data_IF_667100711310
#
_entry.id   IF_667100711310
#
_cell.length_a   1.000
_cell.length_b   1.000
_cell.length_c   1.000
_cell.angle_alpha   90.00
_cell.angle_beta   90.00
_cell.angle_gamma   90.00
#
_symmetry.space_group_name_H-M   'P 1'
#
loop_
_entity.id
_entity.type
_entity.pdbx_description
1 polymer ?
#
# COMPACT_ATOMS: atom_id res chain seq x y z
N UNK A 1 -7.49 26.45 21.60
CA UNK A 1 -7.06 25.55 22.69
C UNK A 1 -7.22 24.02 22.01
N UNK A 2 -5.78 23.30 21.32
CA UNK A 2 -5.58 22.56 20.25
C UNK A 2 -5.61 21.84 21.53
N UNK A 3 -6.81 20.48 21.24
CA UNK A 3 -6.91 19.38 21.99
C UNK A 3 -5.21 18.30 21.48
N UNK A 4 -4.66 18.10 22.34
CA UNK A 4 -3.57 17.46 22.00
C UNK A 4 -4.06 16.02 21.35
N UNK A 5 -3.67 15.58 20.33
CA UNK A 5 -3.89 14.41 19.36
C UNK A 5 -2.70 13.50 20.04
N UNK A 6 -3.01 12.55 20.97
CA UNK A 6 -1.84 11.64 20.82
C UNK A 6 -1.83 10.63 19.56
N UNK A 7 -0.70 10.80 19.15
CA UNK A 7 -0.83 9.87 17.83
C UNK A 7 -0.08 8.39 18.30
N UNK A 8 0.20 7.59 18.10
CA UNK A 8 0.61 6.15 18.69
C UNK A 8 1.93 6.29 17.93
N UNK A 9 3.15 6.20 18.94
CA UNK A 9 4.13 7.01 18.28
C UNK A 9 5.06 5.68 17.51
N UNK A 10 5.92 6.01 16.89
CA UNK A 10 6.57 5.00 15.96
C UNK A 10 8.02 4.54 16.48
N UNK A 11 8.52 3.31 16.92
CA UNK A 11 9.38 2.55 17.95
C UNK A 11 10.37 3.29 17.32
N UNK A 12 11.86 3.58 18.32
CA UNK A 12 13.17 4.36 18.23
C UNK A 12 13.65 3.18 17.49
N UNK A 13 14.75 3.84 16.15
CA UNK A 13 15.95 2.68 15.91
C UNK A 13 16.87 2.85 17.27
N UNK A 14 17.00 1.14 17.42
CA UNK A 14 18.51 1.02 18.15
C UNK A 14 19.41 1.83 18.05
N UNK A 15 19.93 2.28 19.36
CA UNK A 15 20.40 3.56 19.40
C UNK A 15 22.60 3.00 19.20
N UNK A 16 23.19 3.43 18.72
CA UNK A 16 24.56 3.85 18.58
C UNK A 16 25.09 5.47 18.06
N UNK A 17 24.58 6.16 17.18
CA UNK A 17 24.68 7.03 16.77
C UNK A 17 23.96 8.38 17.46
N UNK A 18 24.69 9.41 18.34
CA UNK A 18 24.67 10.49 18.11
C UNK A 18 22.98 10.86 17.49
N UNK A 19 21.98 11.41 18.19
CA UNK A 19 20.87 11.99 17.65
C UNK A 19 21.07 13.44 17.05
N UNK A 20 21.19 13.22 15.27
CA UNK A 20 21.20 14.32 15.01
C UNK A 20 20.17 14.45 14.71
N UNK A 21 19.16 16.31 14.93
CA UNK A 21 18.08 16.75 14.72
C UNK A 21 17.76 16.50 13.10
N UNK A 22 17.30 15.31 12.69
CA UNK A 22 17.08 15.15 11.50
C UNK A 22 15.58 16.10 11.01
N UNK A 23 15.84 16.97 9.88
CA UNK A 23 14.23 18.02 9.50
C UNK A 23 14.30 17.96 8.62
N UNK A 24 12.86 17.42 8.00
CA UNK A 24 12.61 17.50 7.03
C UNK A 24 11.42 18.96 6.60
N UNK A 25 11.24 19.39 5.21
CA UNK A 25 10.78 20.60 4.44
C UNK A 25 10.90 20.21 3.02
N UNK A 26 9.19 20.33 2.56
CA UNK A 26 8.74 20.54 1.03
C UNK A 26 9.59 21.79 0.46
N UNK A 27 9.80 22.48 1.18
CA UNK A 27 10.41 23.52 0.74
C UNK A 27 12.41 23.39 -0.65
N UNK A 28 12.57 21.81 0.27
CA UNK A 28 13.85 20.71 -0.51
C UNK A 28 13.82 21.04 -1.55
N UNK A 29 12.54 20.26 -2.23
CA UNK A 29 11.78 20.09 -2.96
C UNK A 29 11.48 20.41 -4.47
N UNK A 30 11.94 20.50 -5.40
CA UNK A 30 11.38 20.73 -6.64
C UNK A 30 10.04 20.27 -7.11
N UNK A 31 9.78 18.77 -7.17
CA UNK A 31 8.98 18.35 -7.56
C UNK A 31 8.52 17.17 -6.43
N UNK A 32 6.97 16.94 -6.22
CA UNK A 32 6.22 16.04 -5.52
C UNK A 32 5.31 15.07 -6.30
N UNK A 33 5.44 13.99 -6.57
CA UNK A 33 5.09 12.93 -7.04
C UNK A 33 3.89 12.43 -5.52
N UNK A 34 2.74 12.02 -6.46
CA UNK A 34 1.72 11.26 -5.61
C UNK A 34 1.61 9.89 -6.03
N UNK A 35 1.11 8.71 -5.32
CA UNK A 35 0.11 7.99 -5.58
C UNK A 35 -0.93 8.16 -5.58
N UNK A 36 -2.25 7.59 -6.20
CA UNK A 36 -3.54 7.96 -6.41
C UNK A 36 -4.36 6.93 -5.25
N UNK A 37 -4.61 5.53 -5.82
CA UNK A 37 -5.45 4.89 -4.87
C UNK A 37 -4.41 5.06 -3.32
N UNK A 38 -5.38 5.39 -2.11
CA UNK A 38 -4.97 5.01 -1.05
C UNK A 38 -4.15 6.35 -0.42
N UNK A 39 -3.69 7.36 -1.06
CA UNK A 39 -2.82 8.07 -1.25
C UNK A 39 -4.07 9.61 -1.42
N UNK A 40 -4.12 9.63 -2.89
CA UNK A 40 -4.71 11.20 -3.27
C UNK A 40 -6.40 10.61 -2.89
N UNK A 41 -6.44 9.19 -3.47
CA UNK A 41 -7.98 8.68 -3.71
C UNK A 41 -8.12 7.99 -2.06
N UNK A 42 -8.90 8.41 -1.27
CA UNK A 42 -8.67 7.69 0.08
C UNK A 42 -10.19 6.81 -0.23
N UNK A 43 -9.99 5.67 0.18
CA UNK A 43 -11.22 4.92 0.08
C UNK A 43 -11.87 4.41 1.65
N UNK A 44 -13.09 4.57 1.57
CA UNK A 44 -13.92 4.02 3.09
C UNK A 44 -13.77 2.48 3.07
N UNK A 45 -12.46 2.28 4.16
CA UNK A 45 -11.82 1.45 4.20
C UNK A 45 -12.68 -0.21 5.03
N UNK A 46 -13.54 -0.23 5.51
CA UNK A 46 -14.50 -1.17 5.58
C UNK A 46 -15.90 -1.26 4.70
N UNK A 47 -16.14 -0.21 3.50
CA UNK A 47 -16.56 -0.53 2.72
C UNK A 47 -16.08 -1.25 1.19
N UNK A 48 -14.55 -0.74 1.44
CA UNK A 48 -13.77 -1.76 0.45
C UNK A 48 -13.02 -3.07 0.91
N UNK A 49 -13.11 -3.11 2.01
CA UNK A 49 -12.64 -4.64 2.64
C UNK A 49 -14.04 -5.10 2.60
N UNK A 50 -15.35 -4.98 2.47
CA UNK A 50 -16.55 -5.93 2.22
C UNK A 50 -16.85 -5.79 0.83
N UNK A 51 -16.18 -5.34 0.28
CA UNK A 51 -16.21 -4.92 -1.69
C UNK A 51 -15.05 -6.32 -1.64
N UNK A 52 -13.91 -6.13 -1.47
CA UNK A 52 -12.96 -7.28 -1.71
C UNK A 52 -13.36 -8.51 -1.20
N UNK A 53 -13.88 -8.64 -0.42
CA UNK A 53 -14.31 -9.99 0.50
C UNK A 53 -15.02 -10.54 -0.17
N UNK A 54 -15.99 -9.97 -0.71
CA UNK A 54 -17.29 -10.46 -1.49
C UNK A 54 -17.33 -10.82 -2.14
N UNK A 55 -16.69 -9.96 -3.42
CA UNK A 55 -15.83 -10.31 -4.67
C UNK A 55 -15.39 -11.61 -5.20
N UNK A 56 -14.52 -11.83 -4.43
CA UNK A 56 -13.23 -13.09 -4.14
C UNK A 56 -14.67 -14.32 -3.35
N UNK A 57 -15.31 -14.05 -2.58
CA UNK A 57 -16.25 -15.00 -2.12
C UNK A 57 -17.12 -15.22 -3.26
N UNK A 58 -17.61 -14.14 -4.05
CA UNK A 58 -18.71 -15.08 -5.06
C UNK A 58 -17.81 -15.65 -6.32
N UNK A 59 -16.39 -15.69 -7.02
CA UNK A 59 -15.84 -16.45 -7.02
C UNK A 59 -15.55 -17.77 -6.71
N UNK A 60 -15.52 -18.20 -5.52
CA UNK A 60 -15.04 -19.55 -5.02
C UNK A 60 -16.40 -19.96 -4.85
N UNK A 61 -17.18 -19.39 -4.55
CA UNK A 61 -18.74 -20.15 -4.69
C UNK A 61 -19.14 -20.57 -6.21
N UNK A 62 -18.56 -19.92 -7.08
CA UNK A 62 -19.25 -20.03 -8.66
C UNK A 62 -17.95 -21.18 -9.11
N UNK A 63 -16.79 -21.32 -8.72
CA UNK A 63 -15.94 -22.66 -9.00
C UNK A 63 -16.17 -23.62 -7.50
N UNK A 64 -17.39 -23.35 -6.59
CA UNK A 64 -17.61 -24.89 -6.33
C UNK A 64 -17.46 -25.13 -4.85
N UNK A 65 -17.19 -23.49 -4.48
CA UNK A 65 -16.54 -23.75 -2.75
C UNK A 65 -17.81 -23.82 -1.85
N UNK A 66 -18.40 -24.83 -1.05
CA UNK A 66 -19.62 -24.66 -0.18
C UNK A 66 -19.57 -22.74 0.64
N UNK A 67 -20.92 -22.49 0.00
CA UNK A 67 -21.67 -20.78 0.37
C UNK A 67 -21.25 -21.13 2.22
N UNK A 68 -21.50 -21.88 2.20
CA UNK A 68 -21.76 -22.56 4.00
C UNK A 68 -20.88 -22.32 4.85
N UNK A 69 -19.44 -22.34 4.35
CA UNK A 69 -18.09 -21.62 5.38
C UNK A 69 -18.00 -20.14 5.11
N UNK A 70 -18.66 -19.36 4.49
CA UNK A 70 -18.96 -17.75 4.35
C UNK A 70 -20.07 -17.30 4.84
N UNK A 71 -19.48 -16.26 6.08
CA UNK A 71 -20.53 -15.46 6.74
C UNK A 71 -20.41 -13.86 5.83
N UNK A 72 -21.10 -12.99 5.77
CA UNK A 72 -21.12 -11.68 5.36
C UNK A 72 -20.20 -10.56 6.05
N UNK A 73 -19.57 -10.15 5.70
CA UNK A 73 -18.23 -8.90 6.01
C UNK A 73 -19.29 -8.00 6.70
N UNK A 74 -18.68 -8.21 8.17
CA UNK A 74 -18.98 -6.82 9.03
C UNK A 74 -17.45 -6.51 9.73
N UNK A 75 -18.13 -6.11 11.02
CA UNK A 75 -17.12 -5.05 11.89
C UNK A 75 -16.18 -5.87 12.27
N UNK A 76 -16.56 -7.23 13.22
CA UNK A 76 -16.07 -7.71 13.93
C UNK A 76 -14.72 -8.91 13.38
N UNK A 77 -14.76 -8.50 11.78
CA UNK A 77 -13.32 -8.98 11.40
C UNK A 77 -12.35 -8.25 10.41
N UNK A 78 -13.08 -6.93 11.08
CA UNK A 78 -11.46 -5.72 11.10
C UNK A 78 -10.65 -6.23 12.41
N UNK A 79 -10.82 -7.20 13.39
CA UNK A 79 -9.95 -6.91 14.26
C UNK A 79 -8.76 -7.90 13.92
N UNK A 80 -8.89 -8.95 12.68
CA UNK A 80 -7.88 -9.66 11.55
C UNK A 80 -7.20 -8.60 10.45
N UNK A 81 -8.20 -7.17 9.96
CA UNK A 81 -7.37 -6.54 9.21
C UNK A 81 -6.11 -5.67 9.45
N UNK A 82 -4.68 -6.69 9.40
CA UNK A 82 -3.27 -5.69 9.11
C UNK A 82 -2.79 -5.80 7.88
N UNK A 83 -2.04 -4.78 7.54
CA UNK A 83 -1.34 -4.44 6.40
C UNK A 83 -0.23 -5.33 6.89
N UNK A 84 0.48 -6.04 5.66
CA UNK A 84 1.77 -6.68 6.24
C UNK A 84 2.01 -7.93 6.56
N UNK A 85 0.46 -8.45 7.23
CA UNK A 85 1.38 -9.77 7.42
C UNK A 85 1.56 -10.36 6.27
N UNK A 86 2.06 -11.60 6.31
CA UNK A 86 2.30 -13.00 5.59
C UNK A 86 1.46 -14.30 5.65
N UNK A 87 1.10 -15.07 4.35
CA UNK A 87 0.46 -16.06 4.27
C UNK A 87 1.59 -17.10 3.79
N UNK A 88 1.79 -18.16 4.55
CA UNK A 88 2.51 -19.27 4.24
C UNK A 88 1.40 -20.48 3.48
N UNK A 89 1.99 -20.52 2.00
CA UNK A 89 1.02 -21.20 1.15
C UNK A 89 1.05 -23.20 1.87
N UNK A 90 2.14 -23.05 2.09
CA UNK A 90 2.62 -24.45 2.42
C UNK A 90 2.02 -24.90 3.76
N UNK A 91 1.54 -24.08 4.65
CA UNK A 91 1.23 -24.63 6.16
C UNK A 91 0.15 -23.86 6.61
N UNK A 92 -0.64 -22.72 5.45
CA UNK A 92 -2.14 -22.49 6.06
C UNK A 92 -1.59 -21.49 7.42
N UNK A 93 -0.34 -21.12 7.27
CA UNK A 93 -0.05 -20.14 8.67
C UNK A 93 -0.23 -18.48 7.99
N UNK A 94 -0.86 -17.42 8.79
CA UNK A 94 -0.79 -16.21 8.74
C UNK A 94 0.46 -15.64 10.09
N UNK A 95 1.58 -15.05 9.55
CA UNK A 95 2.56 -14.60 10.64
C UNK A 95 2.34 -12.96 10.15
N UNK A 96 2.94 -12.41 11.59
CA UNK A 96 3.89 -11.52 11.95
C UNK A 96 4.83 -11.22 12.10
N UNK A 97 6.02 -10.12 11.61
CA UNK A 97 7.37 -10.63 11.48
C UNK A 97 7.61 -9.37 12.69
N UNK A 98 9.05 -9.33 13.26
CA UNK A 98 9.27 -8.37 14.04
C UNK A 98 10.54 -7.94 13.16
N UNK A 99 11.05 -7.16 13.50
CA UNK A 99 12.06 -6.26 12.93
C UNK A 99 13.48 -6.96 12.54
N UNK A 100 13.72 -8.26 13.11
CA UNK A 100 14.84 -8.67 13.18
C UNK A 100 14.50 -10.16 11.77
N UNK A 101 12.61 -10.44 11.40
CA UNK A 101 12.39 -10.82 9.99
C UNK A 101 11.96 -12.51 11.14
N UNK A 102 12.05 -12.30 12.94
CA UNK A 102 11.31 -13.46 13.13
C UNK A 102 10.24 -13.18 13.22
N UNK A 103 9.37 -14.38 13.48
CA UNK A 103 7.59 -14.65 13.66
C UNK A 103 7.33 -14.34 15.04
N UNK A 104 6.09 -13.29 15.00
CA UNK A 104 6.05 -13.01 16.49
C UNK A 104 4.52 -13.23 16.28
N UNK A 105 3.58 -13.49 15.78
CA UNK A 105 2.69 -13.69 15.92
C UNK A 105 1.88 -14.39 14.84
N UNK A 106 1.42 -15.84 14.71
CA UNK A 106 0.97 -16.58 13.83
C UNK A 106 -0.18 -17.23 14.32
N UNK A 107 -1.18 -17.02 13.09
CA UNK A 107 -2.39 -17.48 13.03
C UNK A 107 -2.77 -19.02 12.28
N UNK A 108 -3.11 -19.98 12.68
CA UNK A 108 -3.48 -21.20 11.45
C UNK A 108 -4.79 -20.95 11.29
N UNK A 109 -5.52 -20.26 10.05
CA UNK A 109 -6.97 -20.34 9.26
C UNK A 109 -7.04 -19.60 11.16
N UNK A 110 -8.19 -19.54 11.66
CA UNK A 110 -8.49 -18.35 12.92
C UNK A 110 -7.86 -18.86 14.73
N UNK A 111 -7.48 -19.64 14.16
CA UNK A 111 -6.97 -20.04 15.63
C UNK A 111 -5.37 -19.63 15.78
N UNK A 112 -5.19 -18.90 16.90
CA UNK A 112 -3.98 -18.02 17.29
C UNK A 112 -3.16 -19.45 17.48
N UNK A 113 -1.74 -19.56 16.92
CA UNK A 113 -0.73 -20.43 17.49
C UNK A 113 0.52 -20.01 18.88
N UNK A 114 0.59 -21.15 19.91
CA UNK A 114 1.53 -21.23 20.87
C UNK A 114 2.77 -20.65 20.25
N UNK A 115 3.48 -19.97 21.00
CA UNK A 115 5.07 -19.73 20.39
C UNK A 115 5.83 -21.07 20.47
N UNK A 116 5.92 -21.70 21.29
CA UNK A 116 6.37 -23.10 21.01
C UNK A 116 5.75 -24.19 19.93
N UNK A 117 4.43 -23.95 19.68
CA UNK A 117 4.35 -24.36 18.20
C UNK A 117 4.72 -23.77 16.83
N UNK A 118 4.85 -21.86 17.16
CA UNK A 118 5.58 -21.54 16.73
C UNK A 118 6.91 -22.00 16.03
N UNK A 119 7.69 -22.17 16.90
CA UNK A 119 9.35 -22.71 17.39
C UNK A 119 9.34 -23.91 16.49
N UNK A 120 8.56 -25.07 16.45
CA UNK A 120 8.45 -26.30 15.99
C UNK A 120 7.64 -26.23 14.40
N UNK A 121 7.24 -25.07 14.17
CA UNK A 121 6.64 -25.41 12.71
C UNK A 121 8.02 -24.43 11.69
N UNK A 122 8.42 -23.37 12.76
CA UNK A 122 9.35 -22.37 12.02
C UNK A 122 10.60 -21.71 12.75
N UNK A 123 11.72 -23.16 13.07
CA UNK A 123 12.44 -23.07 13.76
C UNK A 123 13.99 -22.70 12.88
N UNK A 124 15.00 -21.73 13.67
CA UNK A 124 15.39 -20.91 12.62
C UNK A 124 16.81 -21.68 11.73
N UNK A 125 16.20 -22.89 11.49
CA UNK A 125 16.94 -23.61 10.55
C UNK A 125 16.05 -24.28 9.92
N UNK A 126 14.83 -23.44 9.71
CA UNK A 126 13.83 -24.17 8.75
C UNK A 126 13.90 -23.20 7.14
N UNK A 127 13.78 -23.69 6.03
CA UNK A 127 13.81 -23.40 4.67
C UNK A 127 12.79 -21.78 4.58
N UNK A 128 11.38 -21.54 5.28
CA UNK A 128 10.60 -20.39 5.50
C UNK A 128 11.57 -19.57 6.75
N UNK A 129 11.83 -20.12 7.81
CA UNK A 129 12.87 -18.63 8.33
C UNK A 129 14.26 -18.43 7.57
N UNK A 130 14.75 -19.29 7.09
CA UNK A 130 16.05 -18.78 5.63
C UNK A 130 15.31 -17.90 4.69
N UNK A 131 14.17 -17.95 4.33
CA UNK A 131 13.41 -17.25 2.95
C UNK A 131 13.09 -15.87 3.95
N UNK A 132 12.48 -15.54 4.91
CA UNK A 132 11.70 -14.38 5.65
C UNK A 132 13.55 -13.72 5.94
N UNK A 133 14.17 -14.43 5.83
CA UNK A 133 15.55 -13.29 5.90
C UNK A 133 15.76 -12.39 4.42
N UNK A 134 15.17 -12.82 3.71
CA UNK A 134 14.86 -11.92 2.27
C UNK A 134 13.96 -10.82 2.42
N UNK A 135 13.34 -10.86 3.36
CA UNK A 135 12.39 -9.57 3.28
C UNK A 135 12.95 -8.21 3.21
N UNK A 136 12.07 -7.11 2.38
CA UNK A 136 11.05 -7.16 1.87
C UNK A 136 11.01 -7.93 0.50
N UNK A 137 9.95 -8.69 0.23
CA UNK A 137 9.76 -9.30 -1.28
C UNK A 137 9.31 -8.32 -2.25
N UNK A 138 10.13 -7.95 -3.20
CA UNK A 138 10.10 -7.27 -4.26
C UNK A 138 9.98 -7.79 -5.33
N UNK A 139 8.49 -7.97 -6.22
CA UNK A 139 7.70 -8.41 -7.10
C UNK A 139 8.67 -7.99 -8.74
N UNK A 140 8.86 -8.98 -9.20
CA UNK A 140 9.84 -9.22 -10.60
C UNK A 140 11.13 -9.32 -10.04
N UNK A 141 11.77 -9.57 -9.16
CA UNK A 141 13.52 -9.34 -8.87
C UNK A 141 13.28 -10.17 -7.68
N UNK A 142 12.33 -10.79 -6.58
CA UNK A 142 12.83 -11.65 -5.83
C UNK A 142 12.20 -13.00 -6.94
N UNK A 143 13.31 -14.04 -6.86
CA UNK A 143 12.88 -15.23 -7.39
C UNK A 143 11.70 -15.88 -6.92
N UNK A 144 10.97 -16.86 -7.59
CA UNK A 144 10.00 -17.46 -7.13
C UNK A 144 10.14 -18.69 -6.35
N UNK A 145 11.84 -19.15 -6.28
CA UNK A 145 12.44 -19.81 -5.51
C UNK A 145 11.85 -19.85 -3.89
N UNK A 146 12.47 -18.32 -4.04
CA UNK A 146 12.27 -17.25 -2.94
C UNK A 146 11.06 -17.15 -2.30
N UNK A 147 9.73 -16.71 -2.72
CA UNK A 147 8.77 -16.36 -2.68
C UNK A 147 8.13 -17.28 -2.36
N UNK A 148 8.37 -18.75 -2.97
CA UNK A 148 7.27 -19.77 -3.04
C UNK A 148 6.43 -20.28 -1.48
N UNK A 149 6.82 -20.13 -0.74
CA UNK A 149 6.15 -19.79 0.50
C UNK A 149 5.18 -18.94 0.93
N UNK A 150 5.43 -17.52 0.78
CA UNK A 150 4.97 -16.18 1.45
C UNK A 150 3.86 -15.85 0.19
N UNK A 151 3.08 -15.36 0.54
CA UNK A 151 2.41 -14.11 0.11
C UNK A 151 1.97 -12.82 1.22
N UNK A 152 2.36 -12.19 0.70
CA UNK A 152 2.23 -10.63 1.50
C UNK A 152 1.08 -9.78 1.16
N UNK A 153 0.03 -9.85 2.46
CA UNK A 153 -1.13 -8.78 2.31
C UNK A 153 -0.32 -7.45 2.11
N UNK A 154 0.33 -6.79 1.45
CA UNK A 154 1.35 -5.58 1.47
C UNK A 154 0.34 -4.40 1.42
N UNK A 155 -1.04 -4.00 0.85
CA UNK A 155 -1.81 -3.44 0.62
C UNK A 155 -3.23 -3.27 0.83
N UNK A 156 -4.21 -1.94 1.12
CA UNK A 156 -5.43 -1.98 1.81
C UNK A 156 -6.45 -2.98 1.00
N UNK A 157 -5.92 -3.16 -0.21
CA UNK A 157 -6.79 -3.73 -1.45
C UNK A 157 -6.36 -5.46 -0.93
N UNK A 158 -5.68 -5.58 -0.35
CA UNK A 158 -5.39 -7.35 -0.08
C UNK A 158 -5.78 -7.55 1.75
N UNK A 159 -5.78 -6.11 2.46
CA UNK A 159 -6.11 -6.85 3.82
C UNK A 159 -7.18 -7.08 4.12
N UNK A 160 -8.70 -6.22 3.35
CA UNK A 160 -10.21 -6.92 3.61
C UNK A 160 -10.52 -8.62 3.50
N UNK A 161 -9.50 -9.31 2.69
CA UNK A 161 -9.06 -10.56 2.36
C UNK A 161 -8.62 -11.92 3.01
N UNK A 162 -7.80 -11.48 4.23
CA UNK A 162 -6.99 -11.87 5.41
C UNK A 162 -8.10 -13.10 5.49
N UNK A 163 -8.72 -12.79 6.47
CA UNK A 163 -10.24 -13.55 7.08
C UNK A 163 -11.11 -14.31 6.36
N UNK A 164 -10.95 -13.97 4.98
CA UNK A 164 -11.93 -14.96 3.73
C UNK A 164 -10.51 -16.14 3.81
N UNK A 165 -9.14 -15.97 3.59
CA UNK A 165 -8.49 -16.96 3.04
C UNK A 165 -8.45 -17.85 5.12
N UNK A 166 -8.25 -16.90 5.95
CA UNK A 166 -8.51 -17.67 7.13
C UNK A 166 -9.48 -18.96 7.58
N UNK A 167 -10.73 -17.96 6.85
CA UNK A 167 -11.69 -19.09 7.07
C UNK A 167 -11.53 -20.18 5.88
N UNK A 168 -11.10 -20.45 4.45
CA UNK A 168 -10.95 -21.54 3.72
C UNK A 168 -9.93 -22.31 4.51
N UNK A 169 -8.85 -22.01 5.11
CA UNK A 169 -7.67 -22.66 5.66
C UNK A 169 -8.53 -23.49 6.74
N UNK A 170 -9.50 -23.16 7.62
CA UNK A 170 -10.30 -23.67 9.01
C UNK A 170 -11.36 -24.94 8.55
N UNK A 171 -11.90 -24.36 7.25
CA UNK A 171 -12.98 -25.05 6.47
C UNK A 171 -11.78 -26.40 5.36
N UNK A 172 -10.78 -25.72 5.36
CA UNK A 172 -10.20 -27.55 4.78
C UNK A 172 -10.04 -28.18 5.69
N UNK A 173 -9.43 -27.57 6.77
CA UNK A 173 -8.75 -28.58 8.06
C UNK A 173 -10.29 -29.32 8.43
N UNK A 174 -11.50 -28.92 8.61
CA UNK A 174 -12.72 -29.55 8.68
C UNK A 174 -13.09 -30.25 7.80
N UNK A 175 -12.42 -30.98 6.61
CA UNK A 175 -12.55 -31.49 5.71
C UNK A 175 -14.04 -30.51 4.91
N UNK A 176 -14.26 -29.64 4.76
CA UNK A 176 -15.22 -29.26 4.01
C UNK A 176 -15.02 -28.99 2.54
N UNK A 177 -13.78 -28.30 2.25
CA UNK A 177 -12.86 -28.36 1.23
C UNK A 177 -12.18 -29.17 0.76
N UNK A 178 -12.20 -30.16 -0.77
CA UNK A 178 -11.85 -31.42 -0.82
C UNK A 178 -10.55 -30.67 -1.51
N UNK A 179 -9.30 -30.60 -0.70
CA UNK A 179 -7.68 -30.59 -1.03
C UNK A 179 -6.82 -31.54 -0.17
N UNK A 180 -6.05 -32.03 -0.68
CA UNK A 180 -4.65 -32.51 0.20
C UNK A 180 -4.06 -31.33 0.53
N UNK A 181 -3.60 -30.09 0.28
CA UNK A 181 -2.69 -29.12 1.11
C UNK A 181 -3.40 -28.13 0.90
N UNK A 182 -3.16 -26.24 1.06
CA UNK A 182 -3.21 -25.39 1.41
C UNK A 182 -2.99 -24.69 -0.25
N UNK A 183 -1.97 -25.01 -1.01
CA UNK A 183 -1.88 -24.63 -2.21
C UNK A 183 -2.49 -24.39 -3.08
N UNK A 184 -3.76 -25.49 -3.49
CA UNK A 184 -5.44 -25.28 -4.10
C UNK A 184 -5.65 -24.47 -3.88
N UNK A 185 -6.34 -24.40 -2.24
CA UNK A 185 -7.23 -23.35 -2.23
C UNK A 185 -6.65 -21.74 -1.80
N UNK A 186 -5.58 -21.88 -1.60
CA UNK A 186 -4.43 -20.40 -2.01
C UNK A 186 -4.47 -19.80 -3.79
N UNK A 187 -4.59 -20.67 -4.45
CA UNK A 187 -4.48 -20.42 -5.69
C UNK A 187 -6.41 -20.45 -6.32
N UNK A 188 -6.94 -20.80 -5.95
CA UNK A 188 -8.43 -20.41 -6.36
C UNK A 188 -8.92 -19.22 -5.75
N UNK A 189 -8.27 -18.64 -4.66
CA UNK A 189 -8.40 -17.66 -3.72
C UNK A 189 -7.97 -16.62 -4.70
N UNK A 190 -6.55 -16.55 -5.21
CA UNK A 190 -5.74 -15.58 -5.42
C UNK A 190 -6.04 -15.88 -7.16
N UNK A 191 -7.06 -16.32 -8.05
CA UNK A 191 -7.43 -16.45 -8.92
C UNK A 191 -8.50 -15.53 -9.00
N UNK A 192 -9.67 -15.60 -7.88
CA UNK A 192 -10.61 -14.28 -7.70
C UNK A 192 -10.30 -12.84 -7.40
N UNK A 193 -9.36 -12.98 -6.54
CA UNK A 193 -8.27 -11.77 -6.36
C UNK A 193 -7.35 -11.06 -7.34
N UNK A 194 -7.36 -11.74 -8.47
CA UNK A 194 -6.30 -11.66 -10.00
C UNK A 194 -7.84 -11.31 -10.93
N UNK A 195 -8.88 -12.06 -10.66
CA UNK A 195 -9.62 -11.67 -12.07
C UNK A 195 -10.34 -10.74 -11.43
N UNK A 196 -10.67 -10.19 -10.01
CA UNK A 196 -11.12 -9.18 -9.69
C UNK A 196 -10.78 -7.87 -10.10
N UNK A 197 -9.64 -7.46 -10.10
CA UNK A 197 -8.76 -6.25 -10.19
C UNK A 197 -8.49 -6.44 -12.26
N UNK A 198 -9.50 -7.69 -12.78
CA UNK A 198 -8.73 -7.03 -14.52
C UNK A 198 -9.21 -6.25 -15.01
N UNK A 199 -8.17 -5.31 -15.43
CA UNK A 199 -8.89 -3.91 -15.92
C UNK A 199 -9.44 -3.47 -16.89
N UNK A 200 -10.27 -4.96 -17.65
CA UNK A 200 -11.25 -5.12 -18.79
C UNK A 200 -12.56 -4.84 -17.82
N UNK A 201 -12.17 -5.20 -16.80
CA UNK A 201 -13.49 -5.57 -15.87
C UNK A 201 -14.20 -3.87 -15.89
N UNK A 202 -13.28 -2.80 -15.85
CA UNK A 202 -13.70 -1.36 -15.56
C UNK A 202 -14.18 -1.32 -16.49
N UNK A 203 -13.53 -0.84 -17.87
CA UNK A 203 -14.36 -0.69 -19.32
C UNK A 203 -15.32 -2.00 -19.56
N UNK A 204 -15.68 -2.58 -19.41
CA UNK A 204 -16.79 -3.66 -20.05
C UNK A 204 -17.91 -3.64 -18.85
N UNK A 205 -17.96 -2.86 -17.60
CA UNK A 205 -18.67 -3.03 -16.29
C UNK A 205 -19.27 -4.43 -16.16
N UNK A 206 -18.31 -5.46 -16.78
CA UNK A 206 -18.33 -6.82 -15.92
C UNK A 206 -17.49 -7.08 -14.61
N UNK A 207 -17.57 -8.66 -14.02
CA UNK A 207 -17.66 -8.86 -12.21
C UNK A 207 -18.17 -8.24 -11.57
N UNK A 208 -17.72 -7.99 -10.54
CA UNK A 208 -17.89 -7.21 -9.08
C UNK A 208 -17.98 -5.78 -8.71
N UNK A 209 -16.45 -6.35 -8.46
CA UNK A 209 -15.49 -4.98 -7.62
C UNK A 209 -15.55 -3.63 -8.43
N UNK A 210 -15.26 -3.73 -10.01
CA UNK A 210 -15.43 -1.89 -10.52
C UNK A 210 -17.07 -1.57 -10.86
N UNK A 211 -17.70 -2.48 -11.23
CA UNK A 211 -19.32 -2.55 -11.26
C UNK A 211 -19.95 -1.63 -9.82
N UNK A 212 -19.72 -2.39 -8.89
CA UNK A 212 -19.83 -1.49 -7.63
C UNK A 212 -19.36 0.06 -7.17
N UNK A 213 -18.43 -0.32 -7.21
CA UNK A 213 -17.16 1.02 -6.93
C UNK A 213 -17.76 2.34 -7.77
N UNK A 214 -18.18 1.55 -9.56
CA UNK A 214 -18.89 2.90 -10.54
C UNK A 214 -20.07 3.16 -10.00
N UNK A 215 -21.08 2.39 -9.28
CA UNK A 215 -22.17 2.84 -9.00
C UNK A 215 -22.40 3.17 -7.84
N UNK A 216 -21.45 2.64 -6.88
CA UNK A 216 -21.40 3.68 -5.42
C UNK A 216 -20.47 4.04 -5.04
N UNK A 217 -19.95 4.64 -6.04
CA UNK A 217 -18.37 5.92 -5.50
C UNK A 217 -18.59 6.55 -4.15
N UNK A 218 -19.89 7.00 -4.06
CA UNK A 218 -19.38 8.00 -2.77
C UNK A 218 -19.40 7.17 -1.43
N UNK A 219 -20.06 6.17 -1.50
CA UNK A 219 -20.31 5.29 -0.38
C UNK A 219 -18.28 4.20 -0.80
N UNK A 220 -17.82 4.49 -1.15
CA UNK A 220 -16.46 3.86 -1.07
C UNK A 220 -14.86 4.71 -1.16
N UNK A 221 -15.00 6.63 -1.84
CA UNK A 221 -14.38 7.41 -1.55
C UNK A 221 -15.07 8.42 -0.99
N UNK A 222 -13.58 8.94 -0.36
CA UNK A 222 -13.89 10.24 0.21
C UNK A 222 -13.84 11.15 -0.81
N UNK A 223 -13.95 12.53 -0.87
CA UNK A 223 -13.55 13.28 -1.81
C UNK A 223 -12.83 14.20 -0.67
N UNK A 224 -11.53 15.15 -1.54
CA UNK A 224 -10.50 15.53 -1.18
C UNK A 224 -11.15 16.95 -0.53
N UNK A 225 -10.47 17.10 0.68
CA UNK A 225 -10.94 18.33 1.34
C UNK A 225 -10.91 19.67 0.60
N UNK A 226 -11.54 20.71 0.43
CA UNK A 226 -11.09 22.11 0.44
C UNK A 226 -9.83 22.63 0.37
N UNK A 227 -9.38 22.23 2.08
CA UNK A 227 -8.41 22.62 2.50
C UNK A 227 -7.08 22.15 1.97
N UNK A 228 -6.99 20.60 1.60
CA UNK A 228 -6.16 19.84 0.63
C UNK A 228 -5.99 20.55 -0.89
N UNK A 229 -7.37 20.66 -1.44
CA UNK A 229 -7.15 21.08 -2.69
C UNK A 229 -6.47 22.61 -3.13
N UNK A 230 -6.60 23.35 -1.71
CA UNK A 230 -6.05 24.24 -1.67
C UNK A 230 -4.50 24.36 -1.44
N UNK A 231 -4.53 23.58 -0.51
CA UNK A 231 -2.90 23.32 -0.48
C UNK A 231 -2.35 22.72 -1.22
N UNK A 232 -2.40 22.05 -2.64
CA UNK A 232 -2.22 21.53 -4.04
C UNK A 232 -1.81 22.93 -4.59
N UNK A 233 -3.26 23.36 -4.76
CA UNK A 233 -2.50 24.68 -5.38
C UNK A 233 -1.80 25.78 -5.19
N UNK A 234 -1.47 25.87 -3.76
CA UNK A 234 -0.65 26.87 -2.89
C UNK A 234 1.25 26.37 -3.63
N UNK A 235 1.61 24.74 -3.56
CA UNK A 235 2.32 24.19 -3.81
C UNK A 235 2.54 24.65 -5.24
N UNK A 236 1.61 24.78 -5.78
CA UNK A 236 2.16 24.78 -7.47
C UNK A 236 2.44 26.60 -7.71
N UNK A 237 1.76 27.38 -6.93
CA UNK A 237 1.93 29.03 -6.65
C UNK A 237 3.13 28.85 -6.61
N UNK A 238 4.11 28.36 -5.18
CA UNK A 238 4.72 27.96 -5.07
C UNK A 238 6.50 27.75 -5.81
N UNK A 239 5.77 27.65 -7.04
CA UNK A 239 6.86 27.19 -8.29
C UNK A 239 7.01 25.51 -8.09
N UNK A 240 6.49 24.40 -6.86
CA UNK A 240 6.80 22.91 -6.69
C UNK A 240 5.87 22.33 -7.69
N UNK A 241 6.22 21.13 -9.08
CA UNK A 241 5.71 20.17 -9.68
C UNK A 241 4.85 19.28 -9.04
N UNK A 242 3.66 19.08 -9.20
CA UNK A 242 2.99 17.97 -8.76
C UNK A 242 2.65 17.31 -10.22
N UNK A 243 3.00 15.75 -10.06
CA UNK A 243 3.14 14.68 -10.69
C UNK A 243 2.26 13.49 -9.97
N UNK A 244 1.21 12.60 -10.58
CA UNK A 244 0.97 11.36 -10.37
C UNK A 244 1.54 10.43 -11.15
N UNK A 245 1.52 9.22 -10.07
CA UNK A 245 2.05 7.88 -10.87
C UNK A 245 1.80 7.21 -9.80
N UNK A 246 0.34 6.45 -10.64
CA UNK A 246 -0.24 5.18 -10.28
C UNK A 246 -0.59 4.41 -11.45
N UNK A 247 -0.25 2.79 -10.02
CA UNK A 247 -0.40 1.64 -10.97
C UNK A 247 -2.02 1.58 -11.91
N UNK A 248 -2.78 2.32 -11.48
CA UNK A 248 -4.09 2.29 -11.94
C UNK A 248 -4.31 2.71 -13.39
N UNK A 249 -5.32 1.84 -14.17
CA UNK A 249 -5.46 2.11 -15.67
C UNK A 249 -6.50 3.46 -16.06
N UNK A 250 -5.77 4.47 -17.04
CA UNK A 250 -6.15 5.18 -16.84
C UNK A 250 -7.42 5.75 -16.78
N UNK A 251 -8.75 5.39 -16.93
CA UNK A 251 -10.10 5.26 -16.82
C UNK A 251 -10.53 5.03 -15.69
N UNK A 252 -9.72 3.75 -14.84
CA UNK A 252 -10.45 3.93 -13.03
C UNK A 252 -9.75 5.30 -12.61
N UNK A 253 -8.24 5.67 -12.81
CA UNK A 253 -7.72 6.87 -12.35
C UNK A 253 -8.72 8.10 -13.11
N UNK A 254 -9.12 8.43 -13.90
CA UNK A 254 -9.99 10.05 -14.47
C UNK A 254 -10.98 9.49 -13.51
N UNK A 255 -11.69 8.45 -13.46
CA UNK A 255 -13.10 8.23 -12.83
C UNK A 255 -12.77 8.73 -10.83
N UNK A 256 -12.06 8.15 -10.86
CA UNK A 256 -11.22 8.71 -8.83
C UNK A 256 -10.90 10.18 -8.76
N UNK A 257 -10.11 10.38 -9.76
CA UNK A 257 -9.92 11.85 -10.04
C UNK A 257 -11.08 12.92 -10.28
N UNK A 258 -11.78 12.59 -10.67
CA UNK A 258 -12.99 13.12 -10.73
C UNK A 258 -14.11 13.25 -9.96
N UNK A 259 -14.16 12.10 -9.24
CA UNK A 259 -14.87 11.93 -8.35
C UNK A 259 -14.17 12.85 -6.94
N UNK A 260 -12.93 12.56 -6.58
CA UNK A 260 -11.93 13.37 -5.42
C UNK A 260 -11.82 14.79 -5.48
N UNK A 261 -11.53 15.08 -6.59
CA UNK A 261 -11.38 16.44 -6.95
C UNK A 261 -12.02 17.46 -7.70
N UNK A 262 -12.44 16.76 -8.96
CA UNK A 262 -13.40 17.71 -9.74
C UNK A 262 -13.22 17.21 -10.96
N UNK A 263 -13.84 18.11 -12.07
CA UNK A 263 -13.61 17.87 -13.41
C UNK A 263 -12.83 18.44 -13.77
N UNK A 264 -12.63 19.53 -13.70
CA UNK A 264 -10.96 20.11 -13.98
C UNK A 264 -9.53 19.44 -13.01
N UNK A 265 -9.60 18.34 -12.48
CA UNK A 265 -8.85 17.72 -11.96
C UNK A 265 -7.20 17.85 -12.25
N UNK A 266 -6.83 17.85 -13.75
CA UNK A 266 -5.79 18.12 -14.52
C UNK A 266 -4.96 19.11 -13.99
N UNK A 267 -6.27 20.29 -13.94
CA UNK A 267 -5.72 21.67 -13.23
C UNK A 267 -4.49 21.99 -12.33
N UNK A 268 -4.79 21.17 -11.04
CA UNK A 268 -3.87 20.28 -10.42
C UNK A 268 -2.31 19.74 -10.20
N UNK A 269 -1.84 19.12 -11.50
CA UNK A 269 -1.05 18.50 -11.91
C UNK A 269 -0.39 18.80 -12.81
N UNK A 270 0.83 18.88 -13.08
CA UNK A 270 1.56 19.20 -14.46
C UNK A 270 1.99 17.74 -15.34
N UNK A 271 1.69 16.67 -14.81
CA UNK A 271 1.33 15.55 -15.53
C UNK A 271 0.77 14.25 -14.49
N UNK A 272 0.05 13.42 -15.25
CA UNK A 272 -0.49 12.04 -14.68
C UNK A 272 0.25 11.00 -15.20
N UNK A 273 0.83 9.85 -14.69
CA UNK A 273 1.42 8.52 -15.36
C UNK A 273 0.39 7.59 -14.34
N UNK A 274 -0.25 6.91 -15.82
CA UNK A 274 -1.12 5.87 -15.33
C UNK A 274 -0.64 4.35 -15.69
N UNK A 275 -0.89 3.17 -15.32
CA UNK A 275 -0.54 1.99 -15.21
C UNK A 275 0.83 1.71 -15.28
N UNK A 276 1.56 2.66 -14.23
CA UNK A 276 2.66 2.98 -13.97
C UNK A 276 3.65 1.60 -13.84
N UNK A 277 2.99 0.35 -13.22
CA UNK A 277 3.33 -1.11 -13.38
C UNK A 277 4.42 -0.73 -12.04
N UNK A 278 4.18 -0.47 -10.88
CA UNK A 278 5.13 -0.32 -9.88
C UNK A 278 5.23 -1.75 -9.37
N UNK A 279 6.43 -1.96 -8.67
CA UNK A 279 7.32 -1.54 -8.34
C UNK A 279 8.74 -1.17 -10.05
N UNK A 280 8.17 -2.15 -10.95
CA UNK A 280 8.94 -1.66 -12.18
C UNK A 280 9.15 -0.41 -12.68
N UNK A 281 8.27 0.50 -12.59
CA UNK A 281 8.79 1.76 -12.92
C UNK A 281 9.95 2.15 -12.34
N UNK A 282 10.03 2.02 -11.21
CA UNK A 282 11.60 2.09 -10.51
C UNK A 282 12.37 1.57 -10.86
N UNK A 283 12.46 0.26 -11.13
CA UNK A 283 13.41 -0.48 -10.98
C UNK A 283 14.12 -1.12 -12.90
N UNK A 284 12.91 -0.69 -13.79
CA UNK A 284 13.31 -0.59 -15.09
C UNK A 284 13.13 0.78 -15.67
N UNK A 285 14.87 0.89 -15.75
CA UNK A 285 15.08 2.64 -16.35
C UNK A 285 14.54 2.62 -17.79
N UNK A 286 15.13 1.63 -18.88
CA UNK A 286 14.68 1.58 -20.37
C UNK A 286 13.10 1.02 -20.64
N UNK A 287 12.03 1.20 -19.30
CA UNK A 287 10.63 1.47 -19.42
C UNK A 287 10.02 2.77 -20.15
N UNK A 288 9.94 2.59 -21.40
CA UNK A 288 9.23 3.63 -22.49
C UNK A 288 7.51 3.64 -21.75
N UNK A 289 7.49 5.22 -22.03
CA UNK A 289 5.83 5.88 -21.94
C UNK A 289 5.36 5.57 -23.10
N UNK A 290 4.08 5.56 -23.01
CA UNK A 290 3.09 5.58 -23.83
C UNK A 290 2.28 6.87 -23.79
N UNK A 291 1.37 7.34 -25.37
CA UNK A 291 0.06 7.82 -24.75
C UNK A 291 -1.08 7.33 -24.72
N UNK A 292 -2.11 7.65 -23.90
CA UNK A 292 -3.05 7.53 -23.28
C UNK A 292 -4.24 7.33 -24.90
N UNK A 293 -4.84 5.81 -25.50
CA UNK A 293 -5.60 6.70 -26.10
C UNK A 293 -6.95 5.68 -26.08
N UNK A 294 -7.81 6.02 -25.88
CA UNK A 294 -9.31 5.23 -25.58
C UNK A 294 -9.00 4.27 -24.03
N UNK A 295 -8.11 4.98 -23.24
CA UNK A 295 -8.12 4.74 -22.00
C UNK A 295 -6.68 3.53 -22.02
N UNK A 296 -6.31 2.88 -23.13
CA UNK A 296 -5.08 1.98 -23.01
C UNK A 296 -3.66 2.95 -23.76
N UNK A 297 -2.87 2.14 -23.43
CA UNK A 297 -1.42 2.28 -24.19
C UNK A 297 -1.84 2.77 -25.65
N UNK A 298 -1.32 3.86 -26.20
CA UNK A 298 -1.65 4.13 -27.14
C UNK A 298 0.39 4.04 -28.16
N UNK A 299 0.58 4.92 -28.61
CA UNK A 299 1.46 5.21 -29.48
C UNK A 299 3.24 5.22 -28.03
N UNK A 300 4.16 4.63 -28.37
CA UNK A 300 5.18 4.81 -27.74
C UNK A 300 6.02 6.50 -27.44
N UNK A 301 6.14 6.75 -26.91
CA UNK A 301 6.84 8.29 -26.72
C UNK A 301 8.02 8.43 -26.43
N UNK A 302 9.10 9.08 -27.35
CA UNK A 302 10.05 9.36 -26.79
C UNK A 302 10.53 10.80 -26.09
N UNK A 303 9.64 11.41 -25.89
CA UNK A 303 9.08 13.02 -25.36
C UNK A 303 8.54 13.47 -25.17
N UNK A 304 8.01 13.40 -23.23
CA UNK A 304 7.07 14.23 -22.39
C UNK A 304 6.74 15.49 -23.00
N UNK A 305 5.32 15.81 -22.18
CA UNK A 305 5.05 16.91 -22.32
C UNK A 305 4.02 17.60 -21.60
N UNK A 306 4.48 18.55 -20.88
CA UNK A 306 3.00 19.16 -19.45
C UNK A 306 1.84 18.94 -20.08
N UNK A 307 1.43 18.70 -19.24
CA UNK A 307 -0.64 19.16 -18.89
C UNK A 307 -1.06 17.71 -19.49
N UNK A 308 -0.68 16.28 -19.72
CA UNK A 308 -0.60 14.82 -20.66
C UNK A 308 -1.04 13.99 -19.20
N UNK A 309 -1.98 13.31 -19.90
CA UNK A 309 -1.90 11.60 -19.46
C UNK A 309 -1.31 10.97 -19.91
N UNK A 310 -0.22 10.03 -19.30
CA UNK A 310 0.65 9.00 -19.96
C UNK A 310 0.39 7.30 -19.20
N UNK A 311 0.91 6.50 -20.09
CA UNK A 311 0.99 5.26 -19.70
C UNK A 311 2.16 4.67 -18.97
N UNK A 312 2.96 3.84 -18.37
CA UNK A 312 3.75 2.94 -17.52
C UNK A 312 4.85 4.11 -17.57
N UNK A 313 6.13 4.19 -18.31
CA UNK A 313 7.44 4.68 -18.51
C UNK A 313 8.43 4.03 -17.05
N UNK A 314 9.61 4.67 -16.39
CA UNK A 314 9.97 4.99 -15.77
C UNK A 314 10.06 6.09 -15.00
N UNK A 315 11.28 6.04 -13.66
CA UNK A 315 11.82 6.88 -12.90
C UNK A 315 13.00 7.58 -13.84
N UNK A 316 13.76 6.76 -14.56
CA UNK A 316 14.62 7.51 -15.38
C UNK A 316 14.18 8.46 -16.51
N UNK A 317 13.15 7.77 -17.25
CA UNK A 317 12.85 8.58 -18.28
C UNK A 317 11.77 9.97 -17.84
N UNK A 318 11.21 9.66 -16.50
CA UNK A 318 10.54 10.63 -16.11
C UNK A 318 11.28 12.13 -15.75
N UNK A 319 12.38 10.82 -15.09
CA UNK A 319 13.45 12.19 -14.43
C UNK A 319 13.89 13.63 -16.17
N UNK A 320 13.49 13.35 -17.28
CA UNK A 320 13.57 14.01 -18.36
C UNK A 320 12.45 15.25 -18.39
N UNK A 321 11.50 14.58 -18.44
CA UNK A 321 10.30 15.57 -18.12
C UNK A 321 10.20 16.60 -16.89
N UNK A 322 10.67 16.30 -15.78
CA UNK A 322 11.20 17.18 -14.47
C UNK A 322 12.36 18.13 -14.80
N UNK A 323 13.26 17.87 -15.47
CA UNK A 323 14.43 18.73 -15.97
C UNK A 323 13.63 19.59 -16.70
N UNK A 324 12.55 19.42 -17.75
CA UNK A 324 12.21 20.16 -18.33
C UNK A 324 10.94 21.10 -17.75
N UNK A 325 10.37 20.56 -16.81
CA UNK A 325 9.75 21.43 -15.97
C UNK A 325 10.07 22.36 -15.09
N UNK A 326 11.11 21.90 -14.41
CA UNK A 326 11.33 22.63 -13.49
C UNK A 326 13.01 23.84 -13.93
N UNK A 327 13.38 23.24 -15.20
CA UNK A 327 14.44 24.11 -15.69
C UNK A 327 15.86 24.03 -14.58
N UNK A 328 16.00 22.33 -14.20
CA UNK A 328 16.98 22.26 -13.51
C UNK A 328 17.50 20.71 -14.22
N UNK A 329 18.87 20.61 -13.91
CA UNK A 329 19.66 19.82 -14.48
C UNK A 329 19.47 18.54 -13.56
N UNK A 330 19.23 19.14 -12.31
CA UNK A 330 18.96 17.52 -11.32
C UNK A 330 17.60 18.12 -10.48
N UNK A 331 16.36 18.15 -10.66
CA UNK A 331 14.93 18.56 -10.00
C UNK A 331 15.12 17.39 -9.09
N UNK A 332 15.38 18.19 -7.45
CA UNK A 332 15.08 16.82 -6.35
C UNK A 332 13.14 16.42 -6.45
N UNK A 333 12.84 15.40 -6.02
CA UNK A 333 11.46 14.52 -5.96
C UNK A 333 10.95 14.02 -4.88
N UNK A 334 10.48 14.47 -4.40
CA UNK A 334 9.50 13.48 -3.16
C UNK A 334 8.66 12.90 -3.72
N UNK A 335 8.49 11.33 -2.91
CA UNK A 335 7.38 10.87 -3.72
C UNK A 335 6.37 10.02 -2.50
N UNK A 336 5.01 10.48 -2.89
CA UNK A 336 4.58 10.03 -1.64
C UNK A 336 2.91 8.86 -2.19
N UNK A 337 3.44 8.26 -1.16
CA UNK A 337 2.37 6.53 -1.56
C UNK A 337 2.12 5.75 -0.66
N UNK A 338 1.46 4.76 -0.06
CA UNK A 338 0.57 3.87 0.53
C UNK A 338 1.18 2.61 0.37
N UNK A 339 1.93 2.31 -0.54
CA UNK A 339 2.75 0.91 -0.63
C UNK A 339 4.15 0.66 0.22
N UNK A 340 4.24 0.19 1.12
CA UNK A 340 5.64 -0.05 1.89
C UNK A 340 6.62 -0.55 1.12
N UNK A 341 6.33 -1.20 -0.13
CA UNK A 341 7.02 -1.73 -0.80
C UNK A 341 7.33 -1.30 -2.17
N UNK A 342 6.42 -0.98 -2.75
CA UNK A 342 6.55 -0.89 -4.36
C UNK A 342 6.77 0.88 -4.11
N UNK A 343 6.48 1.70 -3.11
CA UNK A 343 5.97 3.17 -3.38
C UNK A 343 7.23 3.79 -2.23
N UNK A 344 7.89 3.01 -1.09
CA UNK A 344 8.36 3.55 -0.34
C UNK A 344 9.91 3.30 0.24
N UNK A 345 10.06 1.28 -0.20
CA UNK A 345 11.41 0.90 -0.25
C UNK A 345 12.15 1.27 -1.43
N UNK A 346 11.38 0.55 -2.47
CA UNK A 346 11.91 0.42 -4.03
C UNK A 346 12.38 1.72 -4.19
N UNK A 347 11.71 3.29 -4.50
CA UNK A 347 12.26 4.48 -4.63
C UNK A 347 13.18 4.59 -4.43
N UNK A 348 13.48 4.51 -2.85
CA UNK A 348 14.73 4.73 -1.95
C UNK A 348 15.83 3.45 -2.12
N UNK A 349 15.10 2.06 -2.39
CA UNK A 349 16.68 1.29 -2.45
C UNK A 349 17.30 1.49 -3.89
N UNK A 350 16.76 2.25 -5.07
CA UNK A 350 17.15 2.68 -6.34
C UNK A 350 17.50 3.93 -6.62
N UNK A 351 17.61 5.00 -5.67
CA UNK A 351 17.89 6.53 -5.84
C UNK A 351 17.14 7.18 -6.37
N UNK A 352 15.80 6.56 -7.06
CA UNK A 352 15.13 7.27 -7.70
C UNK A 352 14.08 8.61 -7.26
N UNK A 353 13.75 8.45 -5.59
CA UNK A 353 13.71 9.69 -5.58
C UNK A 353 13.16 9.37 -3.63
N UNK A 354 13.36 10.63 -2.49
CA UNK A 354 12.71 10.76 -1.52
C UNK A 354 11.91 10.03 -1.74
N UNK A 355 10.60 9.82 -0.08
CA UNK A 355 9.76 8.87 0.15
C UNK A 355 9.08 9.40 1.14
N UNK A 356 8.04 9.76 1.01
CA UNK A 356 6.59 10.09 2.07
C UNK A 356 5.91 9.02 2.31
N UNK A 357 5.83 8.07 3.45
CA UNK A 357 4.85 7.15 3.71
C UNK A 357 3.15 7.30 3.95
N UNK A 358 2.48 7.12 3.55
CA UNK A 358 0.81 7.30 4.22
C UNK A 358 0.82 6.18 4.34
N UNK A 359 0.15 6.07 6.11
CA UNK A 359 0.27 4.92 6.76
C UNK A 359 -1.10 5.28 7.68
N UNK A 360 -2.13 4.77 7.14
CA UNK A 360 -3.60 5.19 8.11
C UNK A 360 -3.31 4.56 9.40
N UNK A 361 -2.61 3.19 9.61
CA UNK A 361 -2.22 2.46 10.59
C UNK A 361 -2.12 3.73 11.93
N UNK A 362 -1.89 4.81 11.71
CA UNK A 362 -1.78 6.22 12.42
C UNK A 362 -2.89 5.98 13.38
N UNK A 363 -3.81 6.12 12.74
CA UNK A 363 -5.23 7.09 12.80
C UNK A 363 -5.91 5.28 13.39
N UNK A 364 -6.00 4.34 12.17
CA UNK A 364 -6.87 3.08 12.27
C UNK A 364 -6.60 2.64 13.75
N UNK A 365 -5.61 2.26 14.03
CA UNK A 365 -5.37 1.68 15.49
C UNK A 365 -5.61 2.12 16.55
N UNK A 366 -6.34 3.23 16.62
CA UNK A 366 -7.03 3.87 17.76
C UNK A 366 -8.54 3.77 18.00
N UNK A 367 -9.14 3.14 16.42
CA UNK A 367 -10.52 2.56 16.67
C UNK A 367 -10.77 1.32 16.97
N UNK A 368 -11.95 1.44 17.58
CA UNK A 368 -12.47 -0.52 18.63
C UNK A 368 -12.40 -0.99 17.84
N UNK A 369 -11.98 -2.15 17.81
CA UNK A 369 -11.80 -3.99 16.95
C UNK A 369 -11.11 -3.96 16.00
N UNK A 370 -9.93 -2.31 15.72
CA UNK A 370 -9.22 -2.83 14.18
C UNK A 370 -8.32 -3.44 14.45
N UNK A 371 -7.71 -4.76 14.29
CA UNK A 371 -6.50 -5.40 14.12
C UNK A 371 -6.29 -6.46 15.37
N UNK A 372 -6.89 -5.76 16.22
CA UNK A 372 -6.81 -6.22 17.16
C UNK A 372 -6.74 -7.64 17.85
N UNK A 373 -6.71 -8.77 17.01
CA UNK A 373 -6.20 -9.87 17.14
C UNK A 373 -4.69 -10.04 16.79
N UNK A 374 -4.18 -8.66 15.98
CA UNK A 374 -2.63 -8.96 15.70
C UNK A 374 -1.63 -8.05 16.50
N UNK A 375 -2.42 -7.03 17.05
CA UNK A 375 -1.96 -5.88 17.90
C UNK A 375 -1.39 -5.03 17.21
N UNK A 376 -0.54 -4.49 17.46
CA UNK A 376 -0.14 -2.57 16.81
C UNK A 376 0.46 -3.45 15.78
N UNK A 377 0.10 -2.80 14.37
CA UNK A 377 1.23 -2.68 13.03
C UNK A 377 2.50 -1.96 13.15
N UNK A 378 3.37 -1.03 14.45
CA UNK A 378 4.25 -0.65 14.56
C UNK A 378 5.11 -1.38 15.58
N UNK A 379 4.49 -2.41 16.65
CA UNK A 379 5.17 -3.02 17.83
C UNK A 379 4.74 -4.55 17.35
N UNK A 380 5.67 -5.17 17.94
CA UNK A 380 5.80 -6.31 18.67
C UNK A 380 5.34 -6.74 19.92
N UNK A 381 4.50 -7.72 20.44
CA UNK A 381 3.86 -7.73 21.32
C UNK A 381 4.25 -7.09 22.62
N UNK A 382 3.98 -7.40 24.19
CA UNK A 382 3.62 -7.04 25.37
C UNK A 382 4.98 -8.44 25.87
N UNK A 383 5.65 -8.53 26.91
CA UNK A 383 6.14 -7.11 27.71
C UNK A 383 7.37 -6.53 26.71
N UNK A 384 7.79 -6.87 25.57
CA UNK A 384 9.10 -5.80 25.47
C UNK A 384 8.28 -5.00 24.05
N UNK A 385 8.24 -4.00 23.76
CA UNK A 385 7.67 -3.22 22.41
C UNK A 385 8.81 -3.18 21.91
N UNK A 386 9.47 -4.07 21.07
CA UNK A 386 9.99 -3.88 20.02
C UNK A 386 9.52 -3.13 18.61
N UNK A 387 10.25 -2.82 17.74
CA UNK A 387 9.65 -2.57 16.70
C UNK A 387 8.89 -3.85 15.46
N UNK A 388 8.15 -3.61 14.64
CA UNK A 388 7.92 -4.26 13.76
C UNK A 388 8.48 -4.77 12.72
N UNK A 389 8.40 -5.34 11.60
CA UNK A 389 9.29 -5.67 10.59
C UNK A 389 9.07 -4.03 9.92
N UNK A 390 8.23 -4.10 9.95
CA UNK A 390 7.10 -2.55 8.52
C UNK A 390 7.41 -1.19 9.78
N UNK A 391 7.61 -0.77 10.50
CA UNK A 391 8.50 0.24 10.96
C UNK A 391 9.79 0.34 10.72
N UNK A 392 10.22 -0.63 10.56
CA UNK A 392 11.77 -0.91 10.47
C UNK A 392 11.94 -0.31 9.02
N UNK A 393 10.79 -0.50 8.00
CA UNK A 393 11.14 -0.22 6.62
C UNK A 393 10.73 1.14 6.64
N UNK A 394 9.53 1.84 7.50
CA UNK A 394 8.78 2.72 7.46
C UNK A 394 10.00 4.03 7.92
N UNK A 395 10.81 3.27 8.95
CA UNK A 395 12.11 4.70 9.41
C UNK A 395 13.18 4.31 8.98
N UNK A 396 13.45 3.43 7.64
CA UNK A 396 14.47 3.19 7.30
C UNK A 396 14.65 4.05 5.63
N UNK A 397 13.24 3.99 5.30
CA UNK A 397 12.87 4.15 3.97
C UNK A 397 11.82 5.90 3.66
N UNK A 398 11.48 6.45 4.67
CA UNK A 398 10.68 7.33 4.50
C UNK A 398 11.53 8.78 4.75
N UNK A 399 11.36 9.91 4.24
CA UNK A 399 11.35 11.17 5.21
C UNK A 399 10.38 11.25 6.16
N UNK A 400 9.33 11.29 6.14
CA UNK A 400 8.09 11.86 6.63
C UNK A 400 7.03 10.58 6.55
N UNK A 401 6.60 9.74 7.51
CA UNK A 401 5.66 8.78 7.51
C UNK A 401 3.85 10.04 8.28
N UNK A 402 3.00 10.12 6.91
CA UNK A 402 1.79 10.36 7.80
C UNK A 402 0.42 9.84 7.67
N UNK A 403 -0.28 9.70 8.45
CA UNK A 403 -1.78 9.10 8.18
C UNK A 403 -2.35 9.13 6.84
N UNK A 404 -2.54 10.76 6.20
CA UNK A 404 -3.09 10.81 4.55
C UNK A 404 -2.36 12.65 4.11
N UNK A 405 -2.32 12.41 3.24
CA UNK A 405 -1.88 13.90 2.51
C UNK A 405 -3.27 15.02 3.21
N UNK A 406 -3.99 15.16 3.37
CA UNK A 406 -4.33 16.10 4.68
C UNK A 406 -4.11 16.38 5.95
N UNK A 407 -3.33 15.66 6.17
CA UNK A 407 -2.34 15.81 7.88
C UNK A 407 -1.18 16.76 7.13
N UNK A 408 -0.79 16.43 5.91
CA UNK A 408 0.16 17.30 5.21
C UNK A 408 -0.14 18.95 4.76
N UNK A 409 -1.57 18.65 4.04
CA UNK A 409 -2.20 20.12 3.74
C UNK A 409 -2.27 20.79 5.39
N UNK A 410 -2.37 20.22 6.28
CA UNK A 410 -2.14 21.61 7.56
C UNK A 410 -1.27 22.32 7.19
N UNK A 411 0.09 22.11 6.96
CA UNK A 411 1.26 23.02 6.78
C UNK A 411 1.54 23.43 5.59
N UNK A 412 2.40 24.71 5.65
CA UNK A 412 2.74 25.44 4.43
C UNK A 412 3.76 24.59 4.11
N UNK A 413 4.32 24.50 2.94
CA UNK A 413 5.69 24.72 2.18
C UNK A 413 6.72 24.59 2.82
N UNK A 414 7.45 25.72 3.38
CA UNK A 414 8.34 25.76 4.35
C UNK A 414 8.42 25.69 5.90
N UNK A 415 7.22 24.75 6.18
CA UNK A 415 7.07 24.13 7.38
C UNK A 415 8.24 23.18 7.50
N UNK A 416 8.75 22.90 8.55
CA UNK A 416 10.08 22.40 9.47
C UNK A 416 9.13 21.27 10.19
N UNK A 417 8.97 19.98 9.49
CA UNK A 417 9.48 19.18 10.24
C UNK A 417 10.60 18.61 11.47
N UNK A 418 10.46 18.52 13.07
CA UNK A 418 11.52 18.07 13.87
C UNK A 418 11.48 16.88 14.43
N UNK A 419 12.47 15.91 14.17
CA UNK A 419 12.83 14.86 15.22
C UNK A 419 12.16 14.47 16.73
N UNK A 420 12.69 15.70 17.18
CA UNK A 420 12.56 16.13 18.82
C UNK A 420 10.97 15.90 19.86
N UNK A 421 9.95 16.00 19.14
CA UNK A 421 8.85 16.46 19.54
C UNK A 421 7.62 15.21 19.77
N UNK A 422 7.02 14.75 20.70
CA UNK A 422 6.48 13.32 21.52
C UNK A 422 5.35 12.60 20.29
N UNK A 423 5.25 13.68 18.97
CA UNK A 423 3.71 13.65 17.77
C UNK A 423 4.38 12.82 16.24
N UNK A 424 3.85 11.32 16.78
CA UNK A 424 4.01 10.69 15.65
C UNK A 424 4.08 11.49 14.18
N UNK A 425 4.82 11.45 12.98
CA UNK A 425 4.96 11.72 12.23
C UNK A 425 6.98 11.47 11.64
N UNK A 426 6.52 9.86 11.42
CA UNK A 426 8.10 9.60 12.01
C UNK A 426 9.40 9.84 11.16
N UNK A 427 10.77 9.94 11.98
CA UNK A 427 11.88 10.98 11.46
C UNK A 427 12.71 9.13 11.30
N UNK A 428 13.47 8.73 9.94
CA UNK A 428 15.21 8.41 10.59
C UNK A 428 15.99 8.60 11.78
#
# INVERSE_FOLDING_TARGET
>A
MTSGRTFSKMPPQDTDTKLACSRFTLKDYDVIGFDLDHTLARYRLPALYRLCYTSIVKHLIDIGYPKEIFSDFDESQLAFCQKGLLYDKEKGNFLKLGVDRNILLCYHGTKRLSNEAIQKIYGAESEEAATLKHMPFIRGETSEKVTRFFHCFGDYFTVGTIYLLMKIVDAKDAGKIASQDYAKPYRDFFEGYSKMYSRENFQEHTGYFFPEVKTNTSKMLYQCTPKMLEWLKQLRFDGMKIVVITSSNADYAEMMLRYCIGNNWMDYFDSVVTWARKPGFWTQPERMFYTVKNNREGDMIGSLKDKTVYAQGSCNKLNQLLKQLTGKDQPKMVYVGDSLVDDIYVPTKYDCCDTIGIVEEIELEKMPGWSSNWGSFFYANEPIESPSFWSSVISSSCKLAVPSVEEMAQYPRDHVFEKCTDSCLVFT
#
